data_IF_922691369035
#
_entry.id   IF_922691369035
#
_cell.length_a   1.000
_cell.length_b   1.000
_cell.length_c   1.000
_cell.angle_alpha   90.00
_cell.angle_beta   90.00
_cell.angle_gamma   90.00
#
_symmetry.space_group_name_H-M   'P 1'
#
loop_
_entity.id
_entity.type
_entity.pdbx_description
1 polymer ?
#
# COMPACT_ATOMS: atom_id res chain seq x y z
N UNK A 1 -7.55 6.81 8.54
CA UNK A 1 -8.36 8.40 8.10
C UNK A 1 -8.25 9.31 8.87
N UNK A 2 -7.57 10.64 8.96
CA UNK A 2 -7.80 11.67 9.73
C UNK A 2 -8.28 12.78 9.27
N UNK A 3 -9.78 13.61 9.05
CA UNK A 3 -9.62 14.94 8.37
C UNK A 3 -9.44 16.18 9.14
N UNK A 4 -8.27 16.72 8.25
CA UNK A 4 -8.05 17.79 8.67
C UNK A 4 -8.29 19.02 8.15
N UNK A 5 -9.07 19.18 7.23
CA UNK A 5 -10.24 20.55 6.70
C UNK A 5 -11.01 19.88 5.58
N UNK A 6 -12.09 20.16 6.13
CA UNK A 6 -13.52 19.55 5.17
C UNK A 6 -14.36 21.35 5.37
N UNK A 7 -14.82 22.30 4.17
CA UNK A 7 -15.44 23.34 4.73
C UNK A 7 -16.74 23.24 3.51
N UNK A 8 -17.17 21.54 3.17
CA UNK A 8 -18.34 21.10 3.11
C UNK A 8 -18.68 21.82 1.80
N UNK A 9 -17.76 22.12 1.02
CA UNK A 9 -17.80 22.74 -0.47
C UNK A 9 -17.55 21.53 -1.75
N UNK A 10 -17.96 21.47 -3.07
CA UNK A 10 -17.57 20.75 -3.67
C UNK A 10 -16.47 20.50 -4.27
N UNK A 11 -15.52 19.19 -4.27
CA UNK A 11 -13.95 18.83 -4.47
C UNK A 11 -14.65 19.09 -6.28
N UNK A 12 -13.31 19.81 -6.73
CA UNK A 12 -13.40 19.71 -8.38
C UNK A 12 -12.48 18.77 -8.92
N UNK A 13 -11.60 18.67 -7.81
CA UNK A 13 -9.95 17.73 -7.97
C UNK A 13 -9.64 17.33 -7.14
N UNK A 14 -9.20 16.03 -6.94
CA UNK A 14 -9.17 14.98 -5.88
C UNK A 14 -7.61 15.04 -6.33
N UNK A 15 -6.31 15.38 -5.43
CA UNK A 15 -5.33 14.51 -5.51
C UNK A 15 -4.95 13.58 -4.43
N UNK A 16 -4.35 12.88 -4.45
CA UNK A 16 -3.62 11.73 -3.71
C UNK A 16 -2.10 12.26 -3.82
N UNK A 17 -2.04 12.54 -2.34
CA UNK A 17 -0.58 12.59 -2.04
C UNK A 17 0.55 11.76 -1.31
N UNK A 18 1.03 10.31 -2.16
CA UNK A 18 1.56 9.85 -0.92
C UNK A 18 2.98 10.21 -0.96
N UNK A 19 3.70 9.92 0.87
CA UNK A 19 4.43 10.61 1.49
C UNK A 19 5.35 12.39 0.93
N UNK A 20 4.32 13.24 0.38
CA UNK A 20 4.23 14.12 -0.33
C UNK A 20 3.70 15.59 0.61
N UNK A 21 2.72 16.52 -0.54
CA UNK A 21 2.46 17.19 -0.16
C UNK A 21 0.91 17.03 1.26
N UNK A 22 0.89 17.80 2.39
CA UNK A 22 1.20 19.03 2.52
C UNK A 22 2.39 18.46 4.07
N UNK A 23 3.33 17.43 3.96
CA UNK A 23 3.97 16.97 5.53
C UNK A 23 5.05 17.31 4.58
N UNK A 24 5.62 17.20 3.49
CA UNK A 24 7.08 17.17 2.51
C UNK A 24 7.52 18.20 2.68
N UNK A 25 8.66 19.00 2.57
CA UNK A 25 9.10 20.14 1.66
C UNK A 25 9.62 19.19 -0.14
N UNK A 26 9.96 19.40 -1.05
CA UNK A 26 10.30 19.31 -1.84
C UNK A 26 9.98 19.41 -3.11
N UNK A 27 10.26 18.82 -4.61
CA UNK A 27 9.81 19.62 -5.79
C UNK A 27 8.65 19.03 -6.28
N UNK A 28 8.28 18.01 -5.78
CA UNK A 28 6.54 17.39 -5.79
C UNK A 28 5.02 18.16 -5.16
N UNK A 29 5.50 18.44 -3.50
CA UNK A 29 5.01 19.25 -2.75
C UNK A 29 4.79 20.56 -3.29
N UNK A 30 6.35 21.10 -3.59
CA UNK A 30 5.88 22.37 -4.22
C UNK A 30 5.13 22.58 -5.33
N UNK A 31 5.21 22.16 -6.16
CA UNK A 31 4.23 21.97 -7.68
C UNK A 31 2.92 21.66 -7.45
N UNK A 32 2.70 20.40 -6.34
CA UNK A 32 1.35 20.46 -6.44
C UNK A 32 0.36 22.02 -4.91
N UNK A 33 1.63 22.19 -4.57
CA UNK A 33 1.04 23.56 -3.95
C UNK A 33 0.56 24.48 -5.17
N UNK A 34 1.49 25.21 -5.88
CA UNK A 34 1.98 25.97 -7.05
C UNK A 34 0.89 25.73 -7.97
N UNK A 35 0.10 24.15 -8.46
CA UNK A 35 -0.60 23.86 -8.75
C UNK A 35 -2.16 24.60 -8.31
N UNK A 36 -1.96 24.08 -6.76
CA UNK A 36 -3.84 24.37 -6.37
C UNK A 36 -3.86 26.25 -6.43
N UNK A 37 -2.60 26.92 -5.29
CA UNK A 37 -2.60 27.78 -6.15
C UNK A 37 -3.01 28.79 -7.17
N UNK A 38 -2.36 28.35 -8.36
CA UNK A 38 -2.36 28.88 -9.61
C UNK A 38 -3.51 28.77 -10.16
N UNK A 39 -4.70 27.10 -9.65
CA UNK A 39 -6.09 27.08 -9.96
C UNK A 39 -6.91 27.48 -9.52
N UNK A 40 -6.66 29.08 -8.73
CA UNK A 40 -7.98 29.72 -7.87
C UNK A 40 -9.51 29.13 -8.55
N UNK A 41 -9.56 29.28 -9.23
CA UNK A 41 -11.13 28.70 -9.91
C UNK A 41 -11.74 27.88 -9.43
N UNK A 42 -10.94 26.75 -9.36
CA UNK A 42 -11.15 24.99 -8.93
C UNK A 42 -10.86 25.16 -7.30
N UNK A 43 -11.94 23.92 -6.66
CA UNK A 43 -12.11 23.52 -5.98
C UNK A 43 -11.12 21.96 -5.72
N UNK A 44 -9.93 22.19 -4.78
CA UNK A 44 -9.44 21.03 -4.80
C UNK A 44 -9.42 20.24 -3.60
N UNK A 45 -9.20 18.94 -3.16
CA UNK A 45 -9.12 18.21 -2.13
C UNK A 45 -7.80 17.42 -2.63
N UNK A 46 -7.33 17.06 -1.36
CA UNK A 46 -6.15 16.45 -1.27
C UNK A 46 -6.58 15.23 -0.13
N UNK A 47 -5.79 13.81 -0.27
CA UNK A 47 -6.05 13.08 0.51
C UNK A 47 -4.01 12.65 0.83
N UNK A 48 -3.72 12.72 1.91
CA UNK A 48 -2.65 12.35 1.90
C UNK A 48 -2.30 10.84 2.27
N UNK A 49 -1.48 10.66 2.01
CA UNK A 49 -1.34 8.64 1.87
C UNK A 49 0.07 8.69 2.66
N UNK A 50 -0.06 8.66 3.98
CA UNK A 50 1.61 8.42 5.18
C UNK A 50 1.91 7.33 5.76
N UNK A 51 3.01 7.00 5.95
CA UNK A 51 3.63 6.24 6.75
C UNK A 51 2.93 5.89 8.35
N UNK A 52 3.31 6.68 9.03
CA UNK A 52 2.85 6.68 10.25
C UNK A 52 2.64 8.24 10.74
N UNK A 53 1.74 8.26 11.79
CA UNK A 53 1.75 9.88 12.31
C UNK A 53 2.93 10.75 12.47
N UNK A 54 3.87 9.65 13.52
CA UNK A 54 5.08 10.40 14.09
C UNK A 54 6.13 10.86 13.31
N UNK A 55 6.03 10.22 11.40
CA UNK A 55 6.81 10.37 10.55
C UNK A 55 7.20 11.68 10.30
N UNK A 56 5.80 12.39 10.79
CA UNK A 56 5.67 13.29 10.10
C UNK A 56 5.84 14.79 11.33
N UNK A 57 6.64 16.40 11.28
CA UNK A 57 6.17 17.17 12.02
C UNK A 57 4.72 18.08 11.60
N UNK A 58 3.79 17.64 10.98
CA UNK A 58 3.09 18.33 10.84
C UNK A 58 2.95 18.96 9.06
N UNK A 59 1.80 19.97 9.45
CA UNK A 59 1.46 20.59 7.91
C UNK A 59 2.84 21.80 7.57
N UNK A 60 3.45 21.56 6.06
CA UNK A 60 4.61 22.19 6.50
C UNK A 60 3.89 23.38 5.32
N UNK A 61 3.16 23.84 4.65
CA UNK A 61 2.42 24.67 3.46
C UNK A 61 1.39 25.28 4.17
N UNK A 62 1.01 26.63 3.76
CA UNK A 62 0.36 27.70 4.32
C UNK A 62 -0.88 26.69 3.06
N UNK A 63 -2.35 26.26 3.79
CA UNK A 63 -3.23 25.80 2.46
C UNK A 63 -3.85 27.09 2.39
N UNK A 64 -4.23 26.94 0.97
CA UNK A 64 -4.72 27.76 -0.39
C UNK A 64 -6.01 28.08 0.11
N UNK A 65 -6.73 28.97 -0.22
CA UNK A 65 -8.15 29.43 0.31
C UNK A 65 -9.00 28.48 -0.37
N UNK A 66 -8.49 27.66 -1.48
CA UNK A 66 -9.11 26.85 -2.67
C UNK A 66 -8.93 25.18 -2.42
N UNK A 67 -8.16 24.84 -1.16
CA UNK A 67 -8.14 23.65 -0.78
C UNK A 67 -8.81 23.73 -0.27
N UNK A 68 -10.38 22.93 -0.43
CA UNK A 68 -11.87 22.42 0.55
C UNK A 68 -11.74 21.75 1.27
N UNK A 69 -10.83 21.10 1.17
CA UNK A 69 -10.19 19.16 1.92
C UNK A 69 -8.99 18.98 1.81
N UNK A 70 -9.12 17.91 3.07
CA UNK A 70 -7.39 17.62 3.07
C UNK A 70 -7.82 16.65 3.96
N UNK A 71 -7.74 15.71 4.03
CA UNK A 71 -7.20 14.19 4.72
C UNK A 71 -6.25 13.67 4.76
N UNK A 72 -5.88 12.78 5.84
CA UNK A 72 -4.67 12.02 5.88
C UNK A 72 -4.79 10.70 6.12
N UNK A 73 -4.24 9.86 5.43
CA UNK A 73 -4.60 8.35 5.51
C UNK A 73 -3.01 7.61 6.45
N UNK A 74 -2.78 7.00 7.24
CA UNK A 74 -1.42 6.44 7.80
C UNK A 74 -0.94 4.82 7.51
N UNK A 75 -0.71 4.85 6.53
CA UNK A 75 -0.70 2.99 6.01
C UNK A 75 -0.04 1.66 6.99
N UNK A 76 0.65 2.71 8.46
CA UNK A 76 1.21 1.46 9.23
C UNK A 76 0.96 2.03 10.53
N UNK A 77 -0.21 2.53 10.85
CA UNK A 77 -0.86 2.96 11.92
C UNK A 77 -1.94 1.68 12.28
N UNK A 78 -1.47 0.35 12.27
CA UNK A 78 -1.67 -0.79 12.69
C UNK A 78 -0.93 -1.16 14.04
N UNK A 79 -1.59 -1.66 15.42
CA UNK A 79 -0.85 -3.01 16.05
C UNK A 79 -0.42 -3.82 15.30
N UNK A 80 1.19 -3.94 14.80
CA UNK A 80 1.65 -5.52 15.02
C UNK A 80 1.32 -6.10 16.16
N UNK A 81 -0.21 -7.36 16.08
CA UNK A 81 -0.21 -7.85 16.94
C UNK A 81 0.61 -9.49 17.15
N UNK A 82 1.46 -9.64 16.77
CA UNK A 82 3.11 -10.39 16.85
C UNK A 82 4.20 -9.99 16.60
N UNK A 83 5.20 -10.34 17.71
CA UNK A 83 6.29 -10.13 17.24
C UNK A 83 7.37 -11.48 16.27
N UNK A 84 7.92 -11.28 15.16
CA UNK A 84 9.16 -11.94 14.43
C UNK A 84 9.41 -13.30 15.14
N UNK A 85 9.07 -14.28 14.91
CA UNK A 85 9.60 -15.09 15.54
C UNK A 85 9.57 -16.67 14.53
N UNK A 86 10.51 -17.96 14.52
CA UNK A 86 10.64 -18.88 13.64
C UNK A 86 9.84 -19.69 13.57
N UNK A 87 8.91 -19.88 12.56
CA UNK A 87 8.13 -21.07 12.71
C UNK A 87 7.96 -22.10 11.12
N UNK A 88 8.17 -22.85 11.29
CA UNK A 88 7.67 -23.74 9.49
C UNK A 88 6.31 -23.92 9.55
N UNK A 89 5.87 -23.97 7.58
CA UNK A 89 5.25 -23.42 7.88
C UNK A 89 4.62 -24.84 6.69
N UNK A 90 3.43 -25.55 6.92
CA UNK A 90 2.83 -26.79 6.11
C UNK A 90 3.58 -26.33 5.12
N UNK A 91 4.60 -27.13 4.56
CA UNK A 91 5.32 -27.36 3.21
C UNK A 91 4.15 -27.89 2.39
N UNK A 92 3.05 -28.98 2.56
CA UNK A 92 2.18 -29.29 1.76
C UNK A 92 1.32 -27.93 1.04
N UNK A 93 0.84 -27.05 2.12
CA UNK A 93 0.26 -25.75 1.68
C UNK A 93 0.76 -24.91 1.42
N UNK A 94 1.96 -24.57 1.43
CA UNK A 94 2.79 -23.89 1.06
C UNK A 94 3.15 -23.97 -0.43
N UNK A 95 3.07 -25.27 -0.84
CA UNK A 95 3.59 -25.89 -2.35
C UNK A 95 2.01 -24.79 -3.12
N UNK A 96 1.18 -25.01 -2.99
CA UNK A 96 -0.19 -24.07 -3.16
C UNK A 96 0.34 -22.59 -3.19
N UNK A 97 0.64 -21.97 -2.60
CA UNK A 97 1.17 -20.32 -2.70
C UNK A 97 2.04 -20.71 -4.07
N UNK A 98 3.06 -21.37 -3.92
CA UNK A 98 4.04 -21.50 -5.25
C UNK A 98 3.32 -21.49 -6.62
N UNK A 99 2.56 -22.47 -6.40
CA UNK A 99 1.84 -22.54 -7.08
C UNK A 99 0.89 -21.54 -8.02
N UNK A 100 0.46 -21.07 -7.27
CA UNK A 100 -0.42 -19.59 -7.53
C UNK A 100 0.54 -18.45 -8.14
N UNK A 101 1.75 -18.46 -7.47
CA UNK A 101 2.87 -17.62 -7.84
C UNK A 101 3.06 -17.30 -9.47
N UNK A 102 3.27 -19.10 -9.53
CA UNK A 102 4.01 -19.48 -10.91
C UNK A 102 2.73 -19.27 -11.80
N UNK A 103 1.31 -19.98 -11.63
CA UNK A 103 0.31 -19.31 -12.30
C UNK A 103 -0.24 -17.45 -12.69
N UNK A 104 0.37 -17.02 -11.66
CA UNK A 104 -0.16 -15.50 -11.97
C UNK A 104 0.75 -14.59 -12.83
N UNK A 105 2.27 -15.53 -13.16
CA UNK A 105 3.04 -15.20 -13.87
C UNK A 105 2.58 -15.73 -15.48
N UNK A 106 2.51 -17.14 -15.26
CA UNK A 106 2.53 -18.01 -16.88
C UNK A 106 1.22 -17.62 -17.05
N UNK A 107 0.37 -17.32 -16.68
CA UNK A 107 -1.13 -16.92 -16.82
C UNK A 107 -2.14 -15.96 -16.89
N UNK A 108 -1.18 -15.08 -16.10
CA UNK A 108 -2.59 -13.81 -16.21
C UNK A 108 -2.81 -13.32 -17.54
N UNK A 109 -2.63 -13.45 -18.09
CA UNK A 109 -3.33 -13.17 -20.08
C UNK A 109 -3.83 -13.96 -20.40
N UNK A 110 -3.58 -15.18 -20.19
CA UNK A 110 -3.88 -16.81 -20.35
C UNK A 110 -5.31 -16.95 -19.83
N UNK A 111 -6.46 -17.35 -20.61
CA UNK A 111 -7.71 -17.46 -20.10
C UNK A 111 -7.63 -18.98 -19.16
N UNK A 112 -7.23 -19.39 -18.18
CA UNK A 112 -6.60 -20.33 -17.60
C UNK A 112 -7.23 -20.09 -16.45
N UNK A 113 -7.65 -21.11 -15.78
CA UNK A 113 -8.57 -20.81 -14.64
C UNK A 113 -7.76 -21.10 -13.63
N UNK A 114 -7.77 -20.41 -12.23
CA UNK A 114 -7.11 -21.10 -10.83
C UNK A 114 -7.52 -22.65 -10.27
N UNK A 115 -6.46 -22.90 -9.67
CA UNK A 115 -6.93 -24.33 -9.16
C UNK A 115 -7.80 -23.58 -7.82
N UNK A 116 -9.06 -24.92 -7.68
CA UNK A 116 -10.27 -24.73 -6.97
C UNK A 116 -9.76 -24.46 -5.14
N UNK A 117 -8.55 -25.54 -4.67
CA UNK A 117 -7.93 -24.78 -3.44
C UNK A 117 -7.59 -23.30 -3.43
N UNK A 118 -6.93 -22.68 -4.33
CA UNK A 118 -6.35 -21.28 -3.72
C UNK A 118 -8.07 -20.43 -4.21
N UNK A 119 -8.80 -20.26 -4.66
CA UNK A 119 -9.32 -19.94 -5.01
C UNK A 119 -10.57 -19.63 -3.82
N UNK A 120 -10.67 -20.57 -3.07
CA UNK A 120 -11.29 -20.39 -1.54
C UNK A 120 -10.50 -19.95 -0.30
N UNK A 121 -10.92 -18.82 0.28
CA UNK A 121 -10.53 -17.87 1.28
C UNK A 121 -10.49 -18.40 2.48
N UNK A 122 -11.21 -19.57 2.61
CA UNK A 122 -11.01 -20.26 3.99
C UNK A 122 -9.39 -20.61 4.07
N UNK A 123 -9.15 -21.14 2.91
CA UNK A 123 -7.29 -21.57 2.52
C UNK A 123 -6.39 -20.41 3.18
N UNK A 124 -6.80 -19.25 2.91
CA UNK A 124 -5.99 -18.26 3.57
C UNK A 124 -6.39 -17.84 5.32
N UNK A 125 -7.05 -18.31 5.87
CA UNK A 125 -7.59 -17.55 7.01
C UNK A 125 -7.29 -18.78 8.05
N UNK A 126 -7.35 -20.10 7.80
CA UNK A 126 -6.71 -21.37 8.53
C UNK A 126 -5.85 -22.51 7.89
N UNK A 127 -5.47 -22.03 6.67
CA UNK A 127 -4.87 -22.81 6.44
C UNK A 127 -2.90 -22.49 5.92
N UNK A 128 -3.42 -21.27 5.70
CA UNK A 128 -1.83 -20.46 5.47
C UNK A 128 -1.99 -19.06 6.29
N UNK A 129 -1.23 -19.17 7.40
CA UNK A 129 -1.94 -17.47 7.79
C UNK A 129 -1.18 -16.74 7.42
N UNK A 130 -1.12 -15.46 7.64
CA UNK A 130 -0.42 -14.08 7.74
C UNK A 130 0.85 -14.54 8.38
N UNK A 131 1.10 -15.39 9.40
CA UNK A 131 2.10 -15.59 10.24
C UNK A 131 3.47 -16.45 9.56
N UNK A 132 2.58 -17.36 8.69
CA UNK A 132 3.60 -18.20 7.78
C UNK A 132 3.73 -17.86 6.72
N UNK A 133 3.21 -16.50 6.07
CA UNK A 133 3.96 -15.81 5.27
C UNK A 133 5.46 -15.16 5.93
N UNK A 134 4.92 -14.06 7.27
CA UNK A 134 5.73 -13.17 7.72
C UNK A 134 6.58 -14.05 7.85
N UNK A 135 6.84 -15.48 8.64
CA UNK A 135 7.71 -15.87 9.83
C UNK A 135 8.61 -16.96 9.46
N UNK A 136 7.52 -17.55 8.23
CA UNK A 136 8.31 -19.59 8.12
C UNK A 136 9.57 -19.46 7.09
N UNK A 137 10.27 -20.39 7.74
CA UNK A 137 11.12 -20.92 6.49
C UNK A 137 10.97 -20.88 5.44
N UNK A 138 9.78 -21.71 5.26
CA UNK A 138 9.38 -21.86 3.59
C UNK A 138 9.24 -20.56 3.07
N UNK A 139 8.33 -19.86 3.46
CA UNK A 139 8.14 -18.31 2.90
C UNK A 139 9.44 -18.05 2.36
N UNK A 140 10.55 -17.70 3.40
CA UNK A 140 11.74 -16.95 3.09
C UNK A 140 12.47 -17.56 1.73
N UNK A 141 12.69 -19.10 2.07
CA UNK A 141 13.26 -19.86 1.25
C UNK A 141 12.39 -19.63 -0.40
N UNK A 142 11.03 -19.68 -0.57
CA UNK A 142 10.55 -19.31 -1.72
C UNK A 142 10.60 -17.70 -2.43
N UNK A 143 10.97 -17.07 -1.59
CA UNK A 143 11.27 -15.75 -1.94
C UNK A 143 12.70 -15.47 -2.19
N UNK A 144 13.58 -15.92 -1.79
CA UNK A 144 15.20 -16.25 -2.43
C UNK A 144 14.95 -17.04 -3.44
N UNK A 145 14.42 -17.91 -3.87
CA UNK A 145 14.18 -19.21 -5.29
C UNK A 145 13.58 -18.20 -6.18
N UNK A 146 12.55 -17.48 -5.70
CA UNK A 146 11.83 -15.94 -6.79
C UNK A 146 12.52 -15.40 -7.22
N UNK A 147 13.22 -14.84 -6.24
CA UNK A 147 14.67 -13.67 -6.49
C UNK A 147 15.83 -14.38 -7.54
N UNK A 148 16.03 -15.62 -7.25
CA UNK A 148 17.06 -16.40 -7.66
C UNK A 148 16.75 -16.51 -9.13
N UNK A 149 15.54 -16.80 -9.09
CA UNK A 149 15.15 -17.96 -10.58
C UNK A 149 14.99 -16.66 -11.90
N UNK A 150 14.75 -14.99 -10.92
CA UNK A 150 14.01 -13.95 -12.19
C UNK A 150 14.34 -12.72 -11.64
N UNK A 151 15.56 -12.46 -10.65
CA UNK A 151 16.19 -11.47 -10.91
C UNK A 151 16.89 -11.62 -11.71
N UNK A 152 17.12 -10.96 -13.17
CA UNK A 152 17.96 -10.53 -13.91
C UNK A 152 19.42 -10.15 -13.35
N UNK A 153 20.41 -10.24 -13.39
CA UNK A 153 21.87 -9.85 -13.07
C UNK A 153 22.17 -8.82 -14.28
N UNK A 154 22.21 -7.59 -13.28
CA UNK A 154 22.42 -6.31 -13.92
C UNK A 154 23.68 -6.02 -14.23
#
# INVERSE_FOLDING_TARGET
MIELLNQNRKIDVLLIAEGTYPYIRGGVSTWVHDLITGISEKNFGVVFLGSRPEDYEGIKYKLPDNLVYLSADYLFNYERTTLPHERNANKENFKYIETLHKWFKENIDKNVDLPEKIKNIEFYLKEVKEEDFLFSREAWNFIIDMYTEYAEET
#
